data_IF_091354766014
#
_entry.id   IF_091354766014
#
_cell.length_a   1.000
_cell.length_b   1.000
_cell.length_c   1.000
_cell.angle_alpha   90.00
_cell.angle_beta   90.00
_cell.angle_gamma   90.00
#
_symmetry.space_group_name_H-M   'P 1'
#
loop_
_entity.id
_entity.type
_entity.pdbx_description
1 polymer ?
#
# COMPACT_ATOMS: atom_id res chain seq x y z
N UNK A 1 1.51 -10.43 -20.25
CA UNK A 1 0.45 -9.53 -19.02
C UNK A 1 1.63 -9.09 -18.39
N UNK A 2 1.61 -7.69 -17.83
CA UNK A 2 2.53 -7.26 -17.19
C UNK A 2 1.79 -6.45 -15.75
N UNK A 3 2.14 -7.23 -14.55
CA UNK A 3 2.35 -7.15 -13.39
C UNK A 3 2.96 -5.69 -12.83
N UNK A 4 2.03 -4.60 -12.60
CA UNK A 4 2.84 -3.76 -11.78
C UNK A 4 2.35 -3.35 -10.53
N UNK A 5 3.05 -3.17 -9.55
CA UNK A 5 3.35 -2.34 -8.34
C UNK A 5 3.17 -1.22 -8.21
N UNK A 6 2.05 -0.37 -7.97
CA UNK A 6 2.16 1.13 -7.51
C UNK A 6 1.91 1.77 -6.19
N UNK A 7 3.19 2.60 -5.88
CA UNK A 7 3.08 2.82 -4.60
C UNK A 7 3.13 4.04 -4.65
N UNK A 8 1.55 4.79 -3.96
CA UNK A 8 1.56 6.03 -3.66
C UNK A 8 2.68 6.57 -2.79
N UNK A 9 3.45 7.75 -3.10
CA UNK A 9 4.26 8.23 -1.47
C UNK A 9 4.26 10.10 -1.89
N UNK A 10 4.20 10.70 -0.95
CA UNK A 10 4.46 12.03 -0.91
C UNK A 10 4.97 12.40 0.70
N UNK A 11 5.81 13.75 0.80
CA UNK A 11 5.90 14.21 1.90
C UNK A 11 4.84 14.78 2.67
N UNK A 12 4.09 15.50 2.21
CA UNK A 12 3.06 16.09 2.67
C UNK A 12 1.81 15.56 3.35
N UNK A 13 2.33 14.71 4.01
CA UNK A 13 1.20 13.93 5.23
C UNK A 13 0.63 15.07 5.91
N UNK A 14 -0.53 15.39 6.20
CA UNK A 14 -0.73 16.10 7.35
C UNK A 14 -0.86 15.69 9.21
N UNK A 15 -1.11 14.47 8.93
CA UNK A 15 -0.87 14.01 10.74
C UNK A 15 0.26 13.74 11.02
N UNK A 16 1.22 13.28 10.20
CA UNK A 16 2.90 13.00 10.22
C UNK A 16 3.51 13.24 8.91
N UNK A 17 3.85 14.51 8.93
CA UNK A 17 4.96 15.23 7.64
C UNK A 17 6.04 14.63 7.92
N UNK A 18 6.28 13.94 6.00
CA UNK A 18 7.67 13.38 6.29
C UNK A 18 7.80 11.95 6.31
N UNK A 19 6.47 11.53 6.95
CA UNK A 19 6.68 9.92 7.41
C UNK A 19 7.18 8.65 6.53
N UNK A 20 6.83 8.94 5.25
CA UNK A 20 7.79 7.51 4.56
C UNK A 20 9.30 7.40 4.52
N UNK A 21 9.65 9.15 4.84
CA UNK A 21 11.14 8.85 5.04
C UNK A 21 11.83 9.42 6.55
N UNK A 22 11.17 8.90 7.36
CA UNK A 22 11.43 8.85 8.93
C UNK A 22 11.94 7.50 8.80
N UNK A 23 13.02 7.48 9.52
CA UNK A 23 14.01 6.46 9.56
C UNK A 23 14.14 5.48 11.17
N UNK A 24 14.19 4.03 10.78
CA UNK A 24 14.75 3.18 12.20
C UNK A 24 16.03 2.18 11.36
N UNK A 25 16.43 2.56 12.26
CA UNK A 25 18.02 1.98 12.26
C UNK A 25 19.11 2.43 11.01
N UNK A 26 18.26 3.80 10.91
CA UNK A 26 19.03 4.47 9.46
C UNK A 26 18.16 4.31 9.05
N UNK A 27 17.62 3.62 8.42
CA UNK A 27 16.92 3.34 6.78
C UNK A 27 15.36 3.75 6.86
N UNK A 28 15.01 4.67 5.88
CA UNK A 28 13.38 5.02 5.66
C UNK A 28 12.44 3.93 5.43
N UNK A 29 11.33 4.41 6.13
CA UNK A 29 10.42 3.49 6.36
C UNK A 29 9.95 3.13 4.98
N UNK A 30 10.28 4.14 3.93
CA UNK A 30 9.83 3.62 2.42
C UNK A 30 10.80 2.81 1.78
N UNK A 31 12.48 2.47 2.30
CA UNK A 31 12.95 1.64 1.98
C UNK A 31 12.67 0.47 2.29
N UNK A 32 11.96 0.07 3.66
CA UNK A 32 11.83 -1.21 4.36
C UNK A 32 10.72 -1.55 3.54
N UNK A 33 9.66 -0.92 3.09
CA UNK A 33 8.61 -1.53 2.17
C UNK A 33 8.96 -1.80 0.57
N UNK A 34 9.89 -0.58 -0.01
CA UNK A 34 10.62 -1.14 -1.30
C UNK A 34 11.21 -2.72 -0.76
N UNK A 35 11.60 -2.61 -0.34
CA UNK A 35 13.22 -4.06 0.04
C UNK A 35 11.93 -5.13 0.31
N UNK A 36 11.13 -4.95 0.99
CA UNK A 36 9.88 -5.78 0.74
C UNK A 36 8.67 -6.43 -0.32
N UNK A 37 8.36 -5.52 -1.26
CA UNK A 37 7.63 -5.62 -2.06
C UNK A 37 8.90 -6.21 -3.60
N UNK A 38 10.22 -5.83 -3.11
CA UNK A 38 10.96 -6.30 -3.97
C UNK A 38 11.29 -8.05 -4.13
N UNK A 39 10.28 -8.39 -3.01
CA UNK A 39 9.89 -9.96 -2.80
C UNK A 39 8.75 -10.63 -3.28
N UNK A 40 8.21 -9.97 -4.05
CA UNK A 40 6.83 -10.10 -4.34
C UNK A 40 6.79 -10.79 -5.43
N UNK A 41 6.80 -12.15 -6.33
CA UNK A 41 6.99 -13.08 -7.35
C UNK A 41 6.26 -12.81 -8.11
N UNK A 42 4.83 -12.45 -8.10
CA UNK A 42 3.86 -12.43 -9.65
C UNK A 42 3.73 -10.77 -9.97
N UNK A 43 4.63 -9.93 -9.47
CA UNK A 43 4.87 -8.86 -9.64
C UNK A 43 6.39 -8.08 -10.78
N UNK A 44 6.06 -7.83 -12.38
CA UNK A 44 7.19 -7.46 -12.94
C UNK A 44 8.03 -6.66 -12.66
N UNK A 45 7.19 -5.41 -11.78
CA UNK A 45 7.97 -4.44 -11.68
C UNK A 45 6.99 -3.43 -10.34
N UNK A 46 7.74 -2.80 -9.66
CA UNK A 46 7.25 -1.83 -8.73
C UNK A 46 7.78 -0.38 -9.09
N UNK A 47 6.95 0.56 -8.84
CA UNK A 47 7.05 1.90 -8.99
C UNK A 47 6.08 3.09 -8.25
N UNK A 48 7.39 3.97 -7.73
CA UNK A 48 7.32 4.99 -6.69
C UNK A 48 6.36 6.18 -7.84
N UNK A 49 4.70 6.27 -7.07
CA UNK A 49 4.46 7.21 -7.73
C UNK A 49 4.33 8.32 -6.95
N UNK A 50 5.14 9.45 -7.21
CA UNK A 50 4.98 10.65 -6.16
C UNK A 50 4.76 11.73 -6.85
N UNK A 51 4.99 13.12 -6.44
CA UNK A 51 4.28 14.42 -7.07
C UNK A 51 5.49 15.20 -7.62
N UNK A 52 4.69 15.91 -8.68
CA UNK A 52 5.95 17.21 -9.17
C UNK A 52 6.26 17.95 -7.97
N UNK A 53 5.97 18.31 -6.91
CA UNK A 53 6.50 19.13 -5.87
C UNK A 53 7.87 18.91 -5.38
N UNK A 54 8.57 20.18 -5.16
CA UNK A 54 10.06 20.43 -4.96
C UNK A 54 9.92 19.45 -3.48
N UNK A 55 9.65 19.29 -2.44
CA UNK A 55 9.27 18.69 -1.52
C UNK A 55 9.08 17.54 -1.18
N UNK A 56 8.80 16.67 -2.29
CA UNK A 56 9.21 15.24 -2.68
C UNK A 56 10.62 15.01 -3.32
N UNK A 57 11.13 15.56 -3.94
CA UNK A 57 12.51 15.21 -4.35
C UNK A 57 13.21 14.17 -3.53
N UNK A 58 13.11 14.51 -1.93
CA UNK A 58 13.95 13.26 -1.20
C UNK A 58 13.62 11.46 -1.79
N UNK A 59 12.16 11.79 -1.71
CA UNK A 59 11.44 10.41 -2.56
C UNK A 59 12.32 9.96 -3.57
N UNK A 60 12.29 11.31 -4.81
CA UNK A 60 12.87 10.39 -5.92
C UNK A 60 14.43 10.26 -5.73
N UNK A 61 15.60 11.17 -5.31
CA UNK A 61 16.72 10.56 -4.28
C UNK A 61 16.73 9.27 -3.96
N UNK A 62 15.72 9.09 -3.30
CA UNK A 62 15.96 7.58 -2.72
C UNK A 62 15.66 6.80 -3.67
N UNK A 63 14.44 7.14 -4.60
CA UNK A 63 14.28 5.59 -5.75
C UNK A 63 15.58 5.63 -6.41
N UNK A 64 16.57 6.67 -6.73
CA UNK A 64 17.42 7.14 -7.82
C UNK A 64 18.74 6.03 -6.95
N UNK A 65 18.84 6.39 -5.55
CA UNK A 65 19.75 5.48 -4.84
C UNK A 65 19.45 4.15 -4.83
N UNK A 66 17.98 3.98 -4.98
CA UNK A 66 17.80 2.65 -5.00
C UNK A 66 17.59 1.45 -6.54
N UNK A 67 17.49 2.34 -6.98
CA UNK A 67 17.29 2.01 -8.58
C UNK A 67 15.73 1.49 -9.00
N UNK A 68 14.84 1.79 -8.33
CA UNK A 68 13.77 1.69 -7.73
C UNK A 68 12.84 2.73 -9.37
N UNK A 69 11.97 2.35 -9.93
CA UNK A 69 11.35 3.16 -10.69
C UNK A 69 10.08 4.23 -9.78
N UNK A 70 10.13 5.30 -10.95
CA UNK A 70 9.47 6.05 -9.92
C UNK A 70 8.54 6.83 -11.30
N UNK A 71 7.06 7.60 -11.18
CA UNK A 71 6.68 8.56 -11.48
C UNK A 71 6.20 9.46 -11.06
N UNK A 72 5.96 10.93 -11.50
CA UNK A 72 5.71 12.43 -10.65
C UNK A 72 4.80 12.58 -11.13
N UNK A 73 3.78 13.42 -10.81
CA UNK A 73 2.51 13.53 -11.09
C UNK A 73 1.64 14.76 -10.03
N UNK A 74 0.60 14.79 -10.70
CA UNK A 74 -0.06 15.90 -9.53
C UNK A 74 -0.44 15.27 -8.06
N UNK A 75 -0.25 16.40 -7.26
CA UNK A 75 -0.65 16.08 -5.90
C UNK A 75 -2.23 15.62 -5.26
N UNK A 76 -2.48 16.60 -6.24
CA UNK A 76 -4.07 16.65 -5.69
C UNK A 76 -4.98 15.67 -6.71
N UNK A 77 -4.36 15.30 -7.73
CA UNK A 77 -4.72 14.18 -8.56
C UNK A 77 -4.17 12.72 -8.25
N UNK A 78 -4.63 11.69 -7.19
CA UNK A 78 -3.78 10.73 -6.68
C UNK A 78 -4.38 9.37 -8.26
N UNK A 79 -5.70 9.32 -8.30
CA UNK A 79 -6.00 8.53 -9.70
C UNK A 79 -5.84 9.16 -10.38
N UNK A 80 -4.96 10.38 -11.37
CA UNK A 80 -4.64 10.49 -12.35
C UNK A 80 -3.16 9.85 -12.34
N UNK A 81 -2.47 10.22 -11.67
CA UNK A 81 -1.20 9.89 -11.06
C UNK A 81 -1.14 8.22 -11.09
N UNK A 82 -2.07 7.68 -10.68
CA UNK A 82 -2.02 5.82 -11.10
C UNK A 82 -2.20 5.93 -12.18
N UNK A 83 -3.11 6.13 -12.68
CA UNK A 83 -3.33 5.94 -14.46
C UNK A 83 -1.91 6.42 -15.34
N UNK A 84 -1.34 7.40 -15.20
CA UNK A 84 -0.55 7.73 -16.02
C UNK A 84 1.00 6.71 -16.01
N UNK A 85 1.01 6.87 -14.09
CA UNK A 85 2.29 5.50 -13.94
C UNK A 85 1.88 4.22 -15.06
N UNK A 86 0.55 3.72 -14.42
CA UNK A 86 0.38 2.57 -15.24
C UNK A 86 0.54 2.57 -16.93
N UNK A 87 -0.10 3.16 -17.37
CA UNK A 87 0.19 3.88 -18.85
C UNK A 87 2.08 3.83 -19.02
N UNK A 88 2.57 4.60 -18.51
CA UNK A 88 4.15 4.60 -18.78
C UNK A 88 5.00 3.75 -18.52
N UNK A 89 4.66 2.75 -17.49
CA UNK A 89 5.34 1.50 -17.26
C UNK A 89 4.20 0.61 -18.26
N UNK A 90 3.32 0.00 -18.71
CA UNK A 90 2.74 -0.52 -19.79
C UNK A 90 2.22 -1.85 -18.72
N UNK A 91 1.32 -1.54 -17.73
CA UNK A 91 0.72 -2.44 -16.69
C UNK A 91 -0.59 -2.99 -17.43
N UNK A 92 -0.82 -4.23 -17.67
CA UNK A 92 -1.63 -4.51 -17.91
C UNK A 92 -2.69 -4.87 -16.05
N UNK A 93 -1.78 -5.12 -15.61
CA UNK A 93 -2.69 -5.79 -14.02
C UNK A 93 -1.84 -4.50 -13.54
N UNK A 94 -2.83 -3.62 -12.39
CA UNK A 94 -2.49 -2.76 -11.56
C UNK A 94 -2.83 -3.53 -10.00
N UNK A 95 -1.36 -3.47 -9.64
CA UNK A 95 -1.74 -3.48 -7.57
C UNK A 95 -1.39 -2.30 -6.95
N UNK A 96 -2.41 -1.96 -6.45
CA UNK A 96 -2.39 -0.87 -5.75
C UNK A 96 -1.98 -0.76 -4.16
N UNK A 97 -0.85 -0.11 -3.45
CA UNK A 97 -0.27 -0.28 -2.44
C UNK A 97 -0.12 1.27 -2.29
N UNK A 98 -0.26 1.50 -0.67
CA UNK A 98 0.16 2.60 0.16
C UNK A 98 1.19 2.65 0.19
N UNK A 99 1.89 4.01 0.65
CA UNK A 99 3.60 4.00 1.39
C UNK A 99 3.62 3.96 2.41
N UNK A 100 2.36 4.32 3.43
CA UNK A 100 2.57 4.00 4.97
C UNK A 100 2.49 2.50 5.77
N UNK A 101 2.57 1.86 4.46
CA UNK A 101 2.98 0.22 4.84
C UNK A 101 4.18 -0.52 5.27
N UNK A 102 4.80 -0.17 5.63
CA UNK A 102 6.34 -0.52 5.36
C UNK A 102 6.85 -1.77 6.04
N UNK A 103 5.78 -2.20 6.78
CA UNK A 103 6.36 -3.83 7.11
C UNK A 103 5.38 -4.74 6.49
N UNK A 104 4.40 -4.18 5.59
CA UNK A 104 3.73 -5.23 4.46
C UNK A 104 4.41 -6.61 3.97
N UNK A 105 3.82 -7.73 3.88
CA UNK A 105 4.14 -9.03 4.13
C UNK A 105 3.60 -9.32 2.41
N UNK A 106 5.20 -9.17 1.92
CA UNK A 106 5.05 -9.98 0.30
C UNK A 106 4.31 -11.06 0.22
N UNK A 107 4.08 -12.18 1.02
CA UNK A 107 3.35 -13.55 0.60
C UNK A 107 1.75 -13.30 0.70
N UNK A 108 1.23 -11.46 1.57
CA UNK A 108 0.08 -11.24 1.14
C UNK A 108 -0.19 -10.92 0.20
N UNK A 109 0.73 -10.16 -0.63
CA UNK A 109 0.65 -9.49 -2.01
C UNK A 109 0.46 -10.57 -2.96
N UNK A 110 1.44 -11.05 -3.29
CA UNK A 110 1.31 -12.59 -3.90
C UNK A 110 -0.07 -13.10 -3.82
N UNK A 111 -0.28 -13.42 -2.93
CA UNK A 111 -1.81 -14.27 -2.63
C UNK A 111 -3.05 -13.43 -3.23
N UNK A 112 -3.08 -12.03 -2.75
CA UNK A 112 -4.17 -11.16 -3.81
C UNK A 112 -3.98 -11.12 -5.23
N UNK A 113 -2.71 -10.79 -5.44
CA UNK A 113 -2.52 -11.03 -7.15
C UNK A 113 -2.68 -12.77 -7.57
N UNK A 114 -2.11 -13.44 -6.78
CA UNK A 114 -2.77 -14.57 -7.81
C UNK A 114 -4.13 -15.36 -7.63
N UNK A 115 -4.96 -14.86 -6.69
CA UNK A 115 -5.97 -14.98 -6.64
C UNK A 115 -7.09 -13.82 -7.46
N UNK A 116 -6.16 -12.72 -7.96
CA UNK A 116 -6.87 -11.87 -9.01
C UNK A 116 -6.05 -13.11 -10.41
N UNK A 117 -5.46 -13.16 -10.69
CA UNK A 117 -4.73 -13.61 -11.62
C UNK A 117 -5.34 -15.35 -12.39
N UNK A 118 -6.14 -16.11 -10.88
CA UNK A 118 -6.74 -17.63 -10.61
C UNK A 118 -8.04 -17.11 -11.48
N UNK A 119 -8.48 -15.96 -10.94
CA UNK A 119 -10.51 -15.32 -11.09
C UNK A 119 -10.64 -14.35 -12.34
N UNK A 120 -9.23 -13.56 -12.52
CA UNK A 120 -9.32 -12.50 -13.90
C UNK A 120 -10.81 -12.73 -14.82
N UNK A 121 -11.06 -13.63 -15.28
CA UNK A 121 -12.29 -13.85 -16.13
C UNK A 121 -13.77 -14.01 -15.34
N UNK A 122 -13.56 -13.77 -13.85
CA UNK A 122 -14.42 -13.77 -12.80
C UNK A 122 -14.92 -12.22 -12.31
N UNK A 123 -13.42 -11.82 -11.96
CA UNK A 123 -13.44 -10.53 -11.18
C UNK A 123 -12.99 -9.49 -11.64
N UNK A 124 -13.39 -7.95 -11.47
CA UNK A 124 -12.74 -6.86 -12.26
C UNK A 124 -11.80 -6.30 -11.29
N UNK A 125 -12.22 -6.39 -9.67
CA UNK A 125 -11.20 -5.94 -8.63
C UNK A 125 -11.13 -6.53 -7.68
N UNK A 126 -9.69 -7.01 -7.10
CA UNK A 126 -9.80 -7.66 -5.89
C UNK A 126 -9.39 -6.96 -5.32
N UNK A 127 -9.42 -7.11 -3.80
CA UNK A 127 -9.02 -6.60 -2.39
C UNK A 127 -8.68 -7.93 -1.22
N UNK A 128 -7.97 -7.60 -0.26
CA UNK A 128 -8.26 -8.05 1.61
C UNK A 128 -9.08 -6.78 2.18
N UNK A 129 -8.92 -5.81 1.78
CA UNK A 129 -9.80 -4.79 2.69
C UNK A 129 -11.07 -4.21 2.47
N UNK A 130 -11.85 -4.83 1.51
CA UNK A 130 -13.49 -4.80 1.45
C UNK A 130 -14.09 -5.45 2.27
N UNK A 131 -13.82 -6.47 3.07
CA UNK A 131 -14.02 -7.04 4.41
C UNK A 131 -12.55 -6.94 5.14
N UNK A 132 -11.93 -6.74 6.12
CA UNK A 132 -11.14 -6.59 6.56
C UNK A 132 -10.91 -8.18 7.54
N UNK A 133 -10.17 -8.58 6.99
CA UNK A 133 -9.24 -9.66 8.28
C UNK A 133 -7.79 -9.41 8.44
N UNK A 134 -7.21 -8.83 7.23
CA UNK A 134 -6.00 -8.17 7.79
C UNK A 134 -5.70 -7.66 8.55
N UNK A 135 -4.63 -7.39 9.62
CA UNK A 135 -3.99 -6.04 9.50
C UNK A 135 -3.95 -4.59 8.99
N UNK A 136 -4.28 -3.93 9.33
CA UNK A 136 -4.12 -2.39 8.23
C UNK A 136 -2.39 -2.65 8.01
N UNK A 137 -2.08 -1.76 6.73
CA UNK A 137 -0.92 -2.36 6.54
C UNK A 137 -0.33 -3.57 5.66
N UNK A 138 -1.33 -4.48 5.46
CA UNK A 138 -1.26 -5.28 4.88
C UNK A 138 -1.90 -5.40 3.43
N UNK A 139 -2.40 -4.25 3.31
CA UNK A 139 -3.79 -3.54 2.20
C UNK A 139 -2.77 -3.66 1.08
N UNK A 140 -3.59 -4.48 -0.21
CA UNK A 140 -3.37 -4.79 -1.75
C UNK A 140 -4.69 -4.74 -2.31
N UNK A 141 -4.59 -4.36 -3.65
CA UNK A 141 -5.63 -3.90 -4.15
C UNK A 141 -5.30 -4.30 -5.67
N UNK A 142 -6.21 -5.19 -6.33
CA UNK A 142 -5.50 -5.88 -7.59
C UNK A 142 -6.48 -5.66 -8.12
N UNK A 143 -6.13 -5.13 -9.68
CA UNK A 143 -7.13 -4.58 -11.14
C UNK A 143 -6.96 -4.70 -12.47
N UNK A 144 -7.29 -4.62 -13.40
CA UNK A 144 -6.66 -4.46 -14.67
C UNK A 144 -6.56 -3.33 -14.98
N UNK A 145 -5.95 -2.72 -15.90
CA UNK A 145 -5.87 -1.25 -16.34
C UNK A 145 -6.72 -0.63 -17.08
N UNK A 146 -7.65 -1.71 -17.75
CA UNK A 146 -8.89 -1.28 -18.11
C UNK A 146 -9.69 -0.62 -16.84
N UNK A 147 -9.91 -1.05 -15.98
CA UNK A 147 -10.78 -0.76 -15.10
C UNK A 147 -10.36 0.69 -14.13
N UNK A 148 -8.82 1.10 -14.44
CA UNK A 148 -8.14 2.39 -13.88
C UNK A 148 -8.48 3.21 -14.87
N UNK A 149 -8.45 3.12 -15.81
CA UNK A 149 -8.45 3.98 -17.18
C UNK A 149 -10.34 4.43 -16.93
N UNK A 150 -11.41 3.16 -16.78
CA UNK A 150 -12.58 3.75 -16.95
C UNK A 150 -12.41 4.80 -15.42
N UNK A 151 -11.84 3.85 -14.54
CA UNK A 151 -12.16 5.35 -13.21
C UNK A 151 -11.54 6.19 -13.44
N UNK A 152 -10.10 6.59 -14.43
CA UNK A 152 -9.73 7.33 -14.55
C UNK A 152 -10.77 8.97 -15.07
N UNK A 153 -11.44 8.31 -16.47
CA UNK A 153 -12.25 9.00 -17.56
C UNK A 153 -13.67 9.57 -16.39
N UNK A 154 -13.68 8.44 -15.45
CA UNK A 154 -15.37 8.93 -15.51
C UNK A 154 -15.50 9.68 -14.12
N UNK A 155 -14.83 9.43 -12.85
CA UNK A 155 -14.60 9.69 -11.44
C UNK A 155 -14.53 11.08 -11.75
N UNK A 156 -15.19 11.81 -11.16
CA UNK A 156 -15.56 13.51 -10.69
C UNK A 156 -15.24 14.08 -9.57
N UNK A 157 -15.46 13.15 -8.51
CA UNK A 157 -15.87 13.33 -7.08
C UNK A 157 -14.75 13.48 -6.70
N UNK A 158 -14.29 13.88 -5.19
CA UNK A 158 -12.93 14.35 -5.07
C UNK A 158 -12.51 13.27 -4.48
N UNK A 159 -13.40 12.28 -3.29
CA UNK A 159 -12.85 10.78 -2.93
C UNK A 159 -12.25 10.16 -3.52
N UNK A 160 -12.94 9.59 -4.82
CA UNK A 160 -12.71 8.86 -6.17
C UNK A 160 -11.29 9.17 -6.81
N UNK A 161 -10.98 10.66 -6.97
CA UNK A 161 -9.83 11.49 -7.32
C UNK A 161 -8.60 11.00 -6.38
N UNK A 162 -9.05 11.39 -4.98
CA UNK A 162 -8.16 11.48 -3.99
C UNK A 162 -7.61 9.55 -3.65
N UNK A 163 -8.25 9.07 -3.52
CA UNK A 163 -8.29 7.83 -3.08
C UNK A 163 -8.38 6.27 -4.28
N UNK A 164 -8.14 6.56 -5.29
CA UNK A 164 -8.04 5.72 -6.47
C UNK A 164 -8.88 4.96 -7.01
N UNK A 165 -9.25 3.82 -5.71
CA UNK A 165 -10.55 2.85 -5.94
C UNK A 165 -12.00 2.79 -5.44
N UNK A 166 -12.46 3.97 -4.93
CA UNK A 166 -13.38 4.13 -4.76
C UNK A 166 -14.80 4.09 -5.40
N UNK A 167 -14.45 4.83 -6.60
CA UNK A 167 -15.59 4.69 -8.33
C UNK A 167 -15.71 3.45 -8.26
N UNK A 168 -14.27 2.44 -8.28
CA UNK A 168 -14.75 1.07 -8.47
C UNK A 168 -15.60 0.29 -7.67
N UNK A 169 -15.13 0.28 -6.29
CA UNK A 169 -16.07 -0.69 -5.35
C UNK A 169 -17.44 -0.07 -5.01
N UNK A 170 -17.46 1.27 -5.60
CA UNK A 170 -18.73 1.59 -5.02
C UNK A 170 -19.82 1.61 -5.80
N UNK A 171 -19.80 1.03 -7.64
CA UNK A 171 -20.28 0.48 -8.60
C UNK A 171 -20.41 -0.93 -8.65
N UNK A 172 -20.91 -1.95 -7.34
CA UNK A 172 -20.68 -3.27 -7.91
C UNK A 172 -21.97 -3.95 -9.02
N UNK A 173 -22.51 -2.78 -8.91
CA UNK A 173 -23.73 -3.30 -10.47
C UNK A 173 -22.69 -3.39 -12.03
N UNK A 174 -21.29 -2.93 -11.73
CA UNK A 174 -20.44 -2.48 -12.69
C UNK A 174 -19.13 -3.28 -12.95
N UNK A 175 -19.14 -3.35 -11.61
CA UNK A 175 -17.42 -4.15 -11.11
C UNK A 175 -17.71 -4.85 -10.46
N UNK A 176 -17.13 -6.44 -10.93
CA UNK A 176 -17.62 -7.82 -10.31
C UNK A 176 -16.02 -7.47 -9.12
N UNK A 177 -16.67 -7.73 -7.94
CA UNK A 177 -15.54 -7.07 -6.52
C UNK A 177 -15.55 -8.80 -5.71
N UNK A 178 -14.07 -9.03 -5.47
CA UNK A 178 -13.94 -9.88 -4.57
C UNK A 178 -13.33 -9.69 -3.04
N UNK A 179 -13.10 -10.04 -2.34
CA UNK A 179 -12.45 -9.88 -1.37
C UNK A 179 -11.28 -11.11 -0.73
N UNK A 180 -10.16 -11.53 -0.51
CA UNK A 180 -9.02 -12.12 0.54
C UNK A 180 -8.96 -11.93 1.75
N UNK A 181 -9.31 -13.05 2.41
CA UNK A 181 -9.64 -13.29 3.59
C UNK A 181 -8.48 -13.44 4.43
N UNK A 182 -7.70 -13.10 5.25
CA UNK A 182 -6.92 -14.36 5.81
C UNK A 182 -7.56 -14.93 7.22
N UNK A 183 -6.82 -16.49 7.64
CA UNK A 183 -7.31 -17.25 8.27
C UNK A 183 -8.39 -17.02 9.37
N UNK A 184 -7.70 -15.62 10.15
CA UNK A 184 -7.75 -15.42 11.73
C UNK A 184 -7.91 -13.89 11.39
N UNK A 185 -9.17 -13.48 12.11
CA UNK A 185 -9.50 -12.12 12.05
C UNK A 185 -8.88 -11.05 12.64
N UNK A 186 -7.70 -10.76 12.23
CA UNK A 186 -6.65 -9.69 13.19
C UNK A 186 -7.21 -8.60 12.34
N UNK A 187 -8.06 -7.75 11.73
CA UNK A 187 -8.73 -6.50 11.21
C UNK A 187 -8.84 -5.82 12.47
N UNK A 188 -8.77 -5.94 13.68
CA UNK A 188 -8.20 -4.69 14.80
C UNK A 188 -6.84 -4.39 15.04
N UNK A 189 -5.96 -4.83 14.46
CA UNK A 189 -4.67 -4.72 14.18
C UNK A 189 -4.31 -3.46 13.46
N UNK A 190 -3.80 -2.34 13.68
CA UNK A 190 -2.87 -1.47 12.87
C UNK A 190 -1.81 -1.56 12.66
N UNK A 191 -1.27 -1.44 11.63
CA UNK A 191 0.25 -1.62 11.45
C UNK A 191 0.55 -0.70 10.16
N UNK A 192 0.22 0.48 9.90
CA UNK A 192 0.19 1.73 9.26
C UNK A 192 0.54 2.61 9.71
N UNK A 193 1.53 3.58 9.11
CA UNK A 193 1.96 4.85 9.82
C UNK A 193 1.60 6.14 9.14
N UNK A 194 0.61 6.49 9.98
CA UNK A 194 -0.09 7.84 9.87
C UNK A 194 0.01 8.80 10.73
N UNK A 195 0.60 8.37 12.40
CA UNK A 195 0.47 9.18 13.45
C UNK A 195 1.67 8.74 14.11
N UNK A 196 1.95 9.67 15.05
CA UNK A 196 3.43 9.40 15.91
C UNK A 196 3.06 7.95 16.84
N UNK A 197 1.85 7.40 16.79
CA UNK A 197 1.73 6.34 17.95
C UNK A 197 2.08 4.87 16.84
N UNK A 198 1.47 5.63 15.74
CA UNK A 198 1.54 4.12 14.50
C UNK A 198 2.80 4.65 14.34
N UNK A 199 3.87 5.29 13.92
CA UNK A 199 5.40 5.25 14.19
C UNK A 199 5.83 4.39 15.13
N UNK A 200 5.77 4.85 16.33
CA UNK A 200 6.56 4.17 17.26
C UNK A 200 6.18 3.14 17.52
N UNK A 201 5.02 2.53 17.39
CA UNK A 201 4.82 0.86 17.26
C UNK A 201 5.44 0.27 16.06
N UNK A 202 5.66 0.64 15.20
CA UNK A 202 6.31 0.23 13.55
C UNK A 202 8.09 0.15 14.13
N UNK A 203 7.97 1.15 14.64
CA UNK A 203 9.68 1.26 14.88
C UNK A 203 10.04 0.15 16.17
N UNK A 204 9.15 -0.07 16.67
CA UNK A 204 9.83 -1.24 17.77
C UNK A 204 9.24 -2.47 17.38
N UNK A 205 8.56 -2.71 16.51
CA UNK A 205 8.57 -3.82 15.44
C UNK A 205 9.91 -4.10 14.41
N UNK A 206 10.03 -3.10 14.11
CA UNK A 206 11.30 -3.18 13.15
C UNK A 206 12.74 -3.66 14.05
N UNK A 207 12.95 -2.72 14.71
CA UNK A 207 14.08 -2.90 15.88
C UNK A 207 14.11 -4.22 16.48
N UNK A 208 13.16 -4.78 16.56
CA UNK A 208 13.08 -6.18 17.21
C UNK A 208 13.24 -7.05 16.31
N UNK A 209 12.38 -7.37 15.26
CA UNK A 209 12.61 -8.47 13.92
C UNK A 209 13.40 -8.34 12.92
N UNK A 210 13.65 -7.27 12.68
CA UNK A 210 14.60 -6.68 11.42
C UNK A 210 16.33 -7.17 11.44
N UNK A 211 16.86 -7.23 12.63
CA UNK A 211 18.00 -7.56 12.97
C UNK A 211 18.29 -8.91 13.18
N UNK A 212 17.26 -9.69 13.45
CA UNK A 212 17.23 -11.13 13.74
C UNK A 212 17.13 -11.96 12.10
N UNK A 213 15.74 -11.23 11.86
CA UNK A 213 15.31 -11.58 10.29
C UNK A 213 14.94 -10.49 9.54
N UNK A 214 15.69 -9.95 8.47
CA UNK A 214 15.02 -9.09 7.42
C UNK A 214 14.18 -9.97 6.84
N UNK A 215 14.05 -11.04 6.58
CA UNK A 215 12.71 -11.31 5.81
C UNK A 215 11.33 -11.38 6.69
N UNK A 216 11.17 -10.99 7.84
CA UNK A 216 10.06 -11.33 9.08
C UNK A 216 8.67 -11.29 8.12
N UNK A 217 7.40 -12.08 8.64
CA UNK A 217 6.60 -12.21 7.97
C UNK A 217 5.78 -11.35 9.05
N UNK A 218 4.34 -11.79 8.07
CA UNK A 218 2.98 -11.29 9.03
C UNK A 218 2.85 -12.21 10.46
N UNK A 219 3.27 -13.14 10.28
CA UNK A 219 3.17 -14.30 11.61
C UNK A 219 4.03 -13.65 12.39
N UNK A 220 5.23 -13.22 12.33
CA UNK A 220 6.25 -12.61 13.09
C UNK A 220 5.93 -11.71 14.01
N UNK A 221 5.73 -10.77 13.08
CA UNK A 221 4.61 -9.59 13.77
C UNK A 221 3.45 -9.94 15.06
N UNK A 222 2.64 -10.83 14.71
CA UNK A 222 1.74 -11.16 15.14
C UNK A 222 1.86 -12.48 16.72
N UNK A 223 3.54 -12.87 16.67
CA UNK A 223 4.11 -13.54 17.29
C UNK A 223 4.48 -12.54 18.77
N UNK A 224 4.87 -11.60 18.03
CA UNK A 224 6.37 -10.64 18.47
C UNK A 224 5.06 -9.48 19.58
N UNK A 225 3.77 -9.30 18.89
CA UNK A 225 3.17 -8.81 19.63
C UNK A 225 2.24 -9.49 20.49
N UNK A 226 1.98 -10.85 20.32
CA UNK A 226 1.20 -11.44 21.60
C UNK A 226 2.14 -11.96 22.78
N UNK A 227 3.75 -11.30 22.57
CA UNK A 227 4.54 -11.21 23.68
C UNK A 227 4.86 -10.04 24.61
N UNK A 228 4.25 -9.20 23.43
CA UNK A 228 4.45 -7.82 23.90
C UNK A 228 2.67 -7.05 23.78
N UNK A 229 1.83 -7.31 24.79
CA UNK A 229 0.75 -6.88 24.31
C UNK A 229 0.66 -5.15 24.85
N UNK A 230 1.62 -4.99 25.40
CA UNK A 230 1.68 -3.26 25.67
C UNK A 230 1.90 -2.71 24.56
N UNK A 231 2.57 -3.27 23.22
CA UNK A 231 3.03 -2.67 22.18
C UNK A 231 1.70 -2.15 21.34
N UNK A 232 1.01 -3.59 21.52
CA UNK A 232 -0.60 -3.47 20.40
C UNK A 232 -1.44 -1.96 20.81
N UNK A 233 -1.17 -2.01 22.02
CA UNK A 233 -1.60 -0.93 23.12
C UNK A 233 -1.75 0.46 22.11
N UNK A 234 -0.31 0.96 22.14
CA UNK A 234 0.37 2.12 21.74
C UNK A 234 -0.44 2.65 20.81
N UNK A 235 -1.10 2.53 20.06
CA UNK A 235 -1.97 2.84 19.01
C UNK A 235 -3.42 2.54 18.59
N UNK A 236 -3.43 1.39 19.67
CA UNK A 236 -4.99 0.99 19.67
C UNK A 236 -6.36 1.91 19.40
N UNK A 237 -6.27 3.62 20.14
CA UNK A 237 -7.29 4.45 20.57
C UNK A 237 -6.93 5.31 19.28
N UNK A 238 -5.55 4.56 17.94
CA UNK A 238 -5.91 5.87 16.64
C UNK A 238 -7.52 5.05 15.68
N UNK A 239 -7.75 5.86 15.63
CA UNK A 239 -9.03 5.64 14.76
C UNK A 239 -9.03 6.00 13.27
N UNK A 240 -9.05 5.52 11.99
CA UNK A 240 -8.92 5.48 10.87
C UNK A 240 -10.39 6.98 10.35
N UNK A 241 -9.10 7.39 9.59
CA UNK A 241 -9.84 8.42 8.45
C UNK A 241 -11.08 8.09 7.48
N UNK A 242 -12.23 8.29 7.57
CA UNK A 242 -13.16 7.83 6.75
C UNK A 242 -13.04 8.54 5.22
N UNK A 243 -13.57 8.00 4.71
CA UNK A 243 -13.65 8.71 3.04
C UNK A 243 -14.23 9.67 3.25
N UNK A 244 -13.10 11.02 2.38
CA UNK A 244 -13.99 11.93 2.49
C UNK A 244 -14.09 13.11 3.61
N UNK A 245 -12.94 12.86 4.60
CA UNK A 245 -12.83 13.59 6.16
C UNK A 245 -10.85 14.30 5.94
#
# INVERSE_FOLDING_TARGET
>A
MRTVIIVQARMTSTRLPGKVLKEVLGKPLLEYQIERLRRVRLADQIVIATTTNATDLPIVELCDRLGTAYFRGAEEDVLGRYHDAATRYGADVVVRVTSDCPIIDPAVVDHVIKFYLDHRAEYDYVSNGLKRTYPRGMDAEVFPYRVLHEAYLEAVEKPDREHVTPFIYRHPQRYRLANVCFSEDQGHQRWTVDTREDFELIRRIIEALYPVNREFALRDVLNLLAEHPDWAAINAHVEQKKLGQ
#
